data_IF_242166434547
#
_entry.id   IF_242166434547
#
_cell.length_a   1.000
_cell.length_b   1.000
_cell.length_c   1.000
_cell.angle_alpha   90.00
_cell.angle_beta   90.00
_cell.angle_gamma   90.00
#
_symmetry.space_group_name_H-M   'P 1'
#
loop_
_entity.id
_entity.type
_entity.pdbx_description
1 polymer ?
#
# COMPACT_ATOMS: atom_id res chain seq x y z
N UNK A 1 -9.98 -43.58 61.75
CA UNK A 1 -9.70 -42.20 61.99
C UNK A 1 -10.41 -41.43 60.73
N UNK A 2 -11.02 -40.45 60.67
CA UNK A 2 -12.33 -39.51 60.18
C UNK A 2 -11.48 -39.20 58.82
N UNK A 3 -12.61 -38.74 57.81
CA UNK A 3 -11.92 -38.42 56.62
C UNK A 3 -12.39 -36.73 56.52
N UNK A 4 -10.93 -36.38 56.17
CA UNK A 4 -11.26 -34.49 56.11
C UNK A 4 -11.95 -33.93 54.65
N UNK A 5 -12.72 -33.21 54.67
CA UNK A 5 -13.47 -32.70 53.49
C UNK A 5 -12.47 -31.67 52.55
N UNK A 6 -12.99 -31.76 51.51
CA UNK A 6 -12.24 -30.81 50.90
C UNK A 6 -13.40 -29.04 50.41
N UNK A 7 -12.55 -28.18 51.37
CA UNK A 7 -12.88 -26.65 51.29
C UNK A 7 -13.58 -26.26 49.92
N UNK A 8 -14.51 -25.87 49.65
CA UNK A 8 -14.64 -25.32 47.76
C UNK A 8 -14.47 -24.06 48.70
N UNK A 9 -13.40 -23.39 47.55
CA UNK A 9 -13.42 -21.92 47.33
C UNK A 9 -14.54 -21.48 46.09
N UNK A 10 -14.84 -19.86 46.84
CA UNK A 10 -16.03 -19.63 46.08
C UNK A 10 -15.24 -18.65 44.73
N UNK A 11 -15.54 -18.68 43.14
CA UNK A 11 -15.32 -18.33 42.27
C UNK A 11 -15.98 -16.85 42.14
N UNK A 12 -15.59 -16.01 42.07
CA UNK A 12 -15.89 -14.40 42.14
C UNK A 12 -15.68 -14.01 40.36
N UNK A 13 -17.42 -13.67 40.42
CA UNK A 13 -17.81 -13.39 38.94
C UNK A 13 -17.09 -12.35 38.85
N UNK A 14 -15.83 -11.91 38.33
CA UNK A 14 -15.91 -10.17 37.51
C UNK A 14 -17.04 -10.14 36.39
N UNK A 15 -17.76 -9.00 36.99
CA UNK A 15 -18.12 -7.73 36.15
C UNK A 15 -18.00 -6.87 36.27
N UNK A 16 -17.71 -6.46 34.84
CA UNK A 16 -17.12 -4.97 34.33
C UNK A 16 -18.27 -4.52 34.10
N UNK A 17 -17.59 -3.46 34.61
CA UNK A 17 -18.76 -1.99 34.77
C UNK A 17 -17.71 -0.72 34.27
N UNK A 18 -18.16 -0.59 32.96
CA UNK A 18 -17.75 0.68 32.41
C UNK A 18 -18.34 1.91 33.10
N UNK A 19 -17.43 3.00 33.51
CA UNK A 19 -18.24 3.88 34.21
C UNK A 19 -18.45 4.98 32.89
N UNK A 20 -19.88 5.54 33.42
CA UNK A 20 -21.02 6.10 32.63
C UNK A 20 -20.11 7.88 32.35
N UNK A 21 -19.43 8.46 31.46
CA UNK A 21 -19.78 9.69 31.37
C UNK A 21 -20.90 10.62 31.17
N UNK A 22 -21.24 11.51 32.59
CA UNK A 22 -22.10 12.33 32.87
C UNK A 22 -21.96 13.67 31.24
N UNK A 23 -23.34 13.88 30.52
CA UNK A 23 -23.60 15.06 29.89
C UNK A 23 -23.74 15.91 30.68
N UNK A 24 -22.39 16.91 30.39
CA UNK A 24 -22.81 18.26 30.84
C UNK A 24 -23.43 19.32 29.50
N UNK A 25 -24.20 19.31 29.55
CA UNK A 25 -24.92 20.05 28.27
C UNK A 25 -24.73 21.41 28.42
N UNK A 26 -23.55 22.29 27.65
CA UNK A 26 -23.86 23.58 27.34
C UNK A 26 -23.77 24.05 26.18
N UNK A 27 -24.11 25.51 25.98
CA UNK A 27 -25.66 26.03 25.45
C UNK A 27 -24.57 26.58 23.62
N UNK A 28 -25.62 26.21 22.86
CA UNK A 28 -26.08 27.07 21.32
C UNK A 28 -24.70 27.83 21.07
N UNK A 29 -24.05 27.97 20.00
CA UNK A 29 -23.84 28.54 18.93
C UNK A 29 -24.10 28.24 17.14
N UNK A 30 -24.61 28.78 16.37
CA UNK A 30 -25.78 28.82 15.32
C UNK A 30 -24.91 28.31 14.52
N UNK A 31 -25.75 27.66 13.49
CA UNK A 31 -25.47 26.98 12.22
C UNK A 31 -24.62 26.87 11.30
N UNK A 32 -23.29 25.92 11.34
CA UNK A 32 -22.84 25.77 10.58
C UNK A 32 -23.36 24.29 9.73
N UNK A 33 -24.16 24.55 8.49
CA UNK A 33 -24.90 23.04 7.71
C UNK A 33 -23.66 22.01 7.27
N UNK A 34 -24.00 20.84 8.66
CA UNK A 34 -23.03 19.81 8.39
C UNK A 34 -23.49 19.04 6.98
N UNK A 35 -21.79 19.17 6.34
CA UNK A 35 -22.21 18.31 4.96
C UNK A 35 -22.44 16.79 5.08
N UNK A 36 -23.20 16.54 4.25
CA UNK A 36 -23.43 14.99 4.41
C UNK A 36 -22.93 14.14 4.17
N UNK A 37 -23.35 13.07 4.98
CA UNK A 37 -22.41 12.19 5.14
C UNK A 37 -22.43 11.43 3.95
N UNK A 38 -21.24 11.58 3.10
CA UNK A 38 -20.56 10.81 2.13
C UNK A 38 -20.22 9.50 2.36
N UNK A 39 -20.93 8.62 2.05
CA UNK A 39 -20.87 7.11 2.15
C UNK A 39 -19.76 6.16 1.97
N UNK A 40 -19.02 6.41 3.12
CA UNK A 40 -17.88 5.17 2.94
C UNK A 40 -18.16 3.85 2.36
N UNK A 41 -17.91 4.07 0.48
CA UNK A 41 -18.16 2.51 0.22
C UNK A 41 -16.80 2.11 0.60
N UNK A 42 -17.42 0.73 1.17
CA UNK A 42 -16.21 -0.80 1.40
C UNK A 42 -15.71 -1.16 0.03
N UNK A 43 -14.60 -1.50 0.25
CA UNK A 43 -13.60 -1.79 -0.70
C UNK A 43 -14.60 -3.58 -1.77
N UNK A 44 -15.64 -3.87 -1.00
CA UNK A 44 -16.17 -4.83 -1.17
C UNK A 44 -17.57 -4.56 -2.52
N UNK A 45 -17.88 -3.33 -2.32
CA UNK A 45 -19.16 -2.44 -3.22
C UNK A 45 -18.70 -1.84 -4.62
N UNK A 46 -17.42 -2.34 -4.65
CA UNK A 46 -17.37 -1.75 -5.99
C UNK A 46 -17.28 -2.66 -7.30
N UNK A 47 -17.43 -3.94 -7.02
CA UNK A 47 -17.83 -4.97 -8.41
C UNK A 47 -18.81 -5.29 -8.99
N UNK A 48 -19.95 -4.64 -8.70
CA UNK A 48 -21.00 -4.95 -9.62
C UNK A 48 -22.31 -4.00 -9.93
N UNK A 49 -21.80 -3.17 -9.97
CA UNK A 49 -22.62 -1.99 -10.76
C UNK A 49 -22.71 -0.55 -11.10
N UNK A 50 -21.55 -0.74 -12.08
CA UNK A 50 -21.36 0.31 -13.18
C UNK A 50 -21.46 -0.65 -14.17
N UNK A 51 -22.30 -0.73 -14.96
CA UNK A 51 -23.15 -0.54 -16.22
C UNK A 51 -22.62 0.51 -17.14
N UNK A 52 -21.36 0.05 -17.49
CA UNK A 52 -21.28 0.87 -18.55
C UNK A 52 -22.14 2.06 -19.09
N UNK A 53 -22.12 3.63 -19.06
CA UNK A 53 -22.96 4.00 -19.80
C UNK A 53 -23.11 3.52 -21.17
N UNK A 54 -24.26 3.79 -21.72
CA UNK A 54 -24.29 3.40 -23.38
C UNK A 54 -23.03 4.03 -24.24
N UNK A 55 -21.83 3.53 -25.14
CA UNK A 55 -21.19 3.98 -25.32
C UNK A 55 -21.67 5.13 -26.85
N UNK A 56 -21.61 5.98 -26.61
CA UNK A 56 -21.90 7.56 -28.22
C UNK A 56 -21.23 6.32 -29.30
N UNK A 57 -21.94 6.61 -29.95
CA UNK A 57 -21.36 6.15 -31.69
C UNK A 57 -20.27 7.01 -31.76
N UNK A 58 -18.82 6.93 -31.52
CA UNK A 58 -17.90 7.36 -31.71
C UNK A 58 -17.64 6.81 -33.64
N UNK A 59 -18.11 7.77 -34.34
CA UNK A 59 -17.31 7.41 -35.15
C UNK A 59 -15.93 7.21 -35.90
N UNK A 60 -15.14 7.38 -35.36
CA UNK A 60 -13.70 7.73 -35.82
C UNK A 60 -13.17 6.43 -34.89
N UNK A 61 -13.57 5.11 -35.54
CA UNK A 61 -12.41 3.50 -34.72
C UNK A 61 -12.34 3.58 -36.45
N UNK A 62 -10.66 4.75 -36.40
CA UNK A 62 -9.63 4.15 -37.18
C UNK A 62 -9.08 3.28 -36.53
N UNK A 63 -8.88 1.83 -37.41
CA UNK A 63 -8.28 0.36 -36.96
C UNK A 63 -7.07 1.24 -36.81
N UNK A 64 -6.20 1.01 -35.34
CA UNK A 64 -4.77 1.26 -35.34
C UNK A 64 -4.38 0.32 -35.76
N UNK A 65 -2.94 0.74 -36.96
CA UNK A 65 -2.18 -0.26 -37.45
C UNK A 65 -1.44 -0.56 -36.54
N UNK A 66 -1.73 -2.38 -36.47
CA UNK A 66 -0.63 -3.04 -35.83
C UNK A 66 0.72 -2.80 -36.17
N UNK A 67 1.66 -2.31 -35.11
CA UNK A 67 3.06 -2.26 -34.84
C UNK A 67 3.66 -2.96 -35.48
N UNK A 68 4.18 -2.97 -36.56
CA UNK A 68 5.16 -3.75 -37.18
C UNK A 68 6.53 -4.00 -35.86
N UNK A 69 7.16 -5.52 -35.92
CA UNK A 69 7.84 -5.69 -34.92
C UNK A 69 9.43 -4.57 -34.78
N UNK A 70 9.31 -4.18 -33.77
CA UNK A 70 11.08 -3.27 -34.18
C UNK A 70 12.05 -4.23 -34.15
N UNK A 71 12.95 -3.65 -35.17
CA UNK A 71 14.48 -4.80 -35.10
C UNK A 71 15.43 -4.13 -33.84
N UNK A 72 15.40 -5.05 -33.08
CA UNK A 72 16.36 -5.32 -32.19
C UNK A 72 17.37 -4.09 -31.32
N UNK A 73 16.65 -5.39 -30.17
CA UNK A 73 17.54 -4.42 -28.90
C UNK A 73 17.76 -6.10 -27.85
N UNK A 74 18.82 -5.89 -27.55
CA UNK A 74 19.83 -7.03 -27.20
C UNK A 74 19.22 -8.01 -26.13
N UNK A 75 19.08 -9.59 -26.40
CA UNK A 75 18.89 -10.47 -25.70
C UNK A 75 19.16 -10.52 -24.17
N UNK A 76 18.00 -10.51 -23.53
CA UNK A 76 17.59 -10.70 -22.11
C UNK A 76 16.85 -11.83 -22.33
N UNK A 77 17.34 -12.84 -21.55
CA UNK A 77 16.18 -14.25 -21.61
C UNK A 77 14.39 -13.66 -21.48
N UNK A 78 14.21 -12.70 -20.42
CA UNK A 78 12.97 -12.17 -20.76
C UNK A 78 12.45 -11.82 -21.37
N UNK A 79 13.28 -11.46 -22.64
CA UNK A 79 12.74 -10.85 -23.98
C UNK A 79 12.45 -11.62 -24.65
N UNK A 80 13.01 -13.44 -24.64
CA UNK A 80 12.93 -14.26 -25.64
C UNK A 80 11.59 -14.99 -25.20
N UNK A 81 11.22 -15.38 -23.89
CA UNK A 81 9.65 -15.88 -23.44
C UNK A 81 8.60 -14.57 -23.86
N UNK A 82 8.94 -13.37 -23.73
CA UNK A 82 7.69 -12.33 -24.16
C UNK A 82 7.67 -12.88 -25.76
N UNK A 83 8.95 -12.60 -26.36
CA UNK A 83 9.42 -12.82 -27.78
C UNK A 83 7.95 -14.13 -28.46
N UNK A 84 8.47 -15.04 -27.62
CA UNK A 84 7.85 -16.77 -28.11
C UNK A 84 6.01 -16.03 -27.74
N UNK A 85 5.67 -15.55 -26.55
CA UNK A 85 4.21 -15.38 -27.15
C UNK A 85 3.75 -14.40 -27.37
N UNK A 86 4.24 -13.50 -28.11
CA UNK A 86 4.12 -12.54 -29.24
C UNK A 86 4.17 -13.64 -30.84
N UNK A 87 4.85 -14.26 -30.44
CA UNK A 87 5.01 -14.46 -31.92
C UNK A 87 3.63 -16.38 -31.92
N UNK A 88 3.26 -16.81 -30.86
CA UNK A 88 2.16 -18.17 -31.00
C UNK A 88 1.06 -17.14 -30.93
N UNK A 89 0.67 -15.78 -30.38
CA UNK A 89 -0.51 -15.06 -29.93
C UNK A 89 -0.66 -14.38 -31.73
N UNK A 90 0.16 -14.14 -32.32
CA UNK A 90 0.12 -13.65 -33.73
C UNK A 90 -0.15 -14.60 -34.83
N UNK A 91 -0.11 -15.98 -34.85
CA UNK A 91 -1.11 -16.55 -35.45
C UNK A 91 -2.24 -17.21 -35.71
N UNK A 92 -2.95 -16.38 -34.89
CA UNK A 92 -4.13 -16.57 -34.75
C UNK A 92 -5.08 -15.26 -35.92
N UNK A 93 -5.79 -15.88 -36.55
CA UNK A 93 -6.38 -14.93 -37.28
C UNK A 93 -7.69 -13.89 -36.83
N UNK A 94 -7.67 -12.33 -37.22
CA UNK A 94 -8.90 -11.88 -36.67
C UNK A 94 -9.86 -12.58 -37.00
N UNK A 95 -10.40 -12.19 -35.84
CA UNK A 95 -12.23 -12.80 -36.32
C UNK A 95 -13.42 -12.06 -36.65
N UNK A 96 -14.11 -12.31 -38.23
CA UNK A 96 -14.91 -11.57 -38.49
C UNK A 96 -16.07 -11.34 -38.07
N UNK A 97 -17.35 -10.49 -37.80
CA UNK A 97 -18.22 -9.99 -37.39
C UNK A 97 -19.77 -11.34 -37.19
N UNK A 98 -19.12 -11.90 -38.23
CA UNK A 98 -20.38 -13.28 -38.45
C UNK A 98 -19.72 -14.16 -37.33
N UNK A 99 -18.46 -14.12 -37.23
CA UNK A 99 -17.41 -15.66 -36.35
C UNK A 99 -18.05 -14.73 -35.07
N UNK A 100 -17.12 -14.17 -34.48
CA UNK A 100 -17.51 -13.60 -33.23
C UNK A 100 -18.81 -13.85 -32.91
N UNK A 101 -20.23 -13.36 -33.09
CA UNK A 101 -21.52 -13.64 -33.06
C UNK A 101 -21.83 -15.21 -32.77
N UNK A 102 -21.54 -15.89 -34.10
CA UNK A 102 -21.37 -17.20 -33.76
C UNK A 102 -20.38 -18.10 -32.62
N UNK A 103 -19.42 -17.63 -32.12
CA UNK A 103 -18.69 -18.42 -31.50
C UNK A 103 -19.32 -17.36 -29.79
N UNK A 104 -19.60 -16.35 -29.86
CA UNK A 104 -20.69 -16.01 -28.71
C UNK A 104 -21.70 -16.72 -28.36
N UNK A 105 -22.56 -17.19 -29.17
CA UNK A 105 -23.53 -17.62 -28.90
C UNK A 105 -23.40 -19.40 -28.66
N UNK A 106 -22.31 -19.49 -29.16
CA UNK A 106 -21.54 -21.13 -28.80
C UNK A 106 -21.58 -21.58 -27.46
N UNK A 107 -20.75 -20.54 -26.73
CA UNK A 107 -20.34 -20.04 -25.71
C UNK A 107 -21.51 -19.56 -24.52
N UNK A 108 -22.51 -19.17 -24.82
CA UNK A 108 -23.52 -18.71 -24.03
C UNK A 108 -24.46 -20.20 -24.71
N UNK A 109 -24.26 -20.89 -24.69
CA UNK A 109 -24.64 -22.40 -24.99
C UNK A 109 -23.53 -23.44 -23.78
N UNK A 110 -22.71 -23.11 -23.39
CA UNK A 110 -21.70 -23.64 -22.59
C UNK A 110 -20.09 -24.36 -23.30
N UNK A 111 -20.58 -24.04 -24.54
CA UNK A 111 -19.28 -25.03 -25.26
C UNK A 111 -18.03 -23.92 -25.25
N UNK A 112 -17.20 -24.95 -24.38
CA UNK A 112 -15.81 -24.69 -24.01
C UNK A 112 -14.84 -24.06 -24.86
N UNK A 113 -14.87 -25.07 -25.86
CA UNK A 113 -14.08 -24.57 -27.30
C UNK A 113 -14.47 -23.26 -27.89
N UNK A 114 -15.55 -23.13 -27.87
CA UNK A 114 -15.48 -21.81 -28.55
C UNK A 114 -15.11 -20.63 -27.31
N UNK A 115 -15.67 -20.49 -26.32
CA UNK A 115 -14.77 -19.44 -25.17
C UNK A 115 -13.25 -19.78 -25.74
N UNK A 116 -12.63 -21.03 -25.69
CA UNK A 116 -11.03 -20.77 -25.89
C UNK A 116 -10.38 -19.88 -27.21
N UNK A 117 -11.67 -20.37 -28.13
CA UNK A 117 -11.39 -19.86 -29.36
C UNK A 117 -11.04 -18.19 -29.48
N UNK A 118 -12.58 -17.88 -28.78
CA UNK A 118 -13.06 -16.07 -29.28
C UNK A 118 -11.60 -15.66 -27.74
N UNK A 119 -11.09 -16.84 -26.83
CA UNK A 119 -10.07 -15.83 -26.28
C UNK A 119 -8.54 -15.77 -26.94
N UNK A 120 -8.59 -16.95 -27.49
CA UNK A 120 -6.87 -16.89 -28.29
C UNK A 120 -6.93 -15.57 -29.52
N UNK A 121 -8.06 -15.73 -30.19
CA UNK A 121 -8.55 -14.73 -31.49
C UNK A 121 -7.89 -13.10 -31.07
N UNK A 122 -8.49 -12.97 -29.67
CA UNK A 122 -8.42 -11.46 -28.90
C UNK A 122 -7.51 -10.95 -27.82
N UNK A 123 -6.53 -11.63 -27.91
CA UNK A 123 -5.22 -11.59 -26.95
C UNK A 123 -4.54 -10.79 -27.61
N UNK A 124 -4.32 -10.45 -29.14
CA UNK A 124 -3.78 -9.55 -29.59
C UNK A 124 -4.29 -8.07 -29.48
N UNK A 125 -5.57 -7.46 -29.04
CA UNK A 125 -5.89 -6.75 -28.34
C UNK A 125 -5.44 -6.12 -27.21
N UNK A 126 -5.32 -7.84 -26.67
CA UNK A 126 -4.97 -7.52 -25.18
C UNK A 126 -3.50 -6.44 -24.81
N UNK A 127 -2.48 -6.96 -25.58
CA UNK A 127 -1.08 -6.55 -26.13
C UNK A 127 -1.27 -5.34 -26.48
N UNK A 128 -2.07 -4.94 -28.27
CA UNK A 128 -2.25 -3.79 -28.38
C UNK A 128 -2.43 -2.40 -27.23
N UNK A 129 -3.55 -2.92 -26.12
CA UNK A 129 -3.75 -1.87 -25.13
C UNK A 129 -2.55 -2.21 -23.76
N UNK A 130 -2.54 -2.74 -23.58
CA UNK A 130 -0.78 -3.01 -22.44
C UNK A 130 -0.03 -2.25 -22.91
N UNK A 131 0.64 -2.01 -24.40
CA UNK A 131 1.93 -1.23 -25.07
C UNK A 131 1.46 0.16 -24.64
N UNK A 132 0.32 0.70 -24.46
CA UNK A 132 0.26 2.42 -23.67
C UNK A 132 0.24 1.93 -22.56
N UNK A 133 0.55 1.18 -21.82
CA UNK A 133 0.84 1.78 -20.20
C UNK A 133 2.06 1.31 -19.92
N UNK A 134 2.98 0.75 -20.60
CA UNK A 134 4.58 0.40 -20.43
C UNK A 134 5.17 1.02 -19.64
N UNK A 135 6.22 1.32 -19.00
CA UNK A 135 6.95 2.66 -18.11
C UNK A 135 6.09 3.26 -17.41
N UNK A 136 4.77 2.38 -16.60
CA UNK A 136 3.66 3.08 -15.42
C UNK A 136 4.37 2.13 -14.17
N UNK A 137 5.04 1.96 -13.60
CA UNK A 137 5.93 0.78 -12.77
C UNK A 137 5.41 -0.85 -12.20
N UNK A 138 4.98 -1.39 -14.01
CA UNK A 138 4.57 -2.87 -14.02
C UNK A 138 5.70 -3.28 -15.11
N UNK A 139 6.02 -4.60 -15.44
CA UNK A 139 6.63 -4.72 -16.52
C UNK A 139 5.39 -5.54 -17.91
N UNK A 140 5.85 -5.43 -18.78
CA UNK A 140 4.67 -5.69 -20.17
C UNK A 140 4.44 -7.17 -19.99
N UNK A 141 4.95 -8.27 -19.79
CA UNK A 141 3.84 -9.43 -19.54
C UNK A 141 3.19 -9.06 -18.04
N UNK A 142 3.19 -8.48 -17.19
CA UNK A 142 2.39 -8.67 -16.06
C UNK A 142 1.18 -7.35 -16.34
N UNK A 143 1.42 -6.06 -17.58
CA UNK A 143 0.67 -5.49 -18.02
C UNK A 143 -0.68 -7.14 -18.62
N UNK A 144 -0.16 -7.57 -19.08
CA UNK A 144 -0.45 -8.60 -20.55
C UNK A 144 -1.53 -9.44 -19.83
N UNK A 145 -0.92 -10.22 -18.43
CA UNK A 145 -1.67 -11.23 -17.90
C UNK A 145 -2.94 -9.96 -17.07
N UNK A 146 -2.63 -9.42 -16.48
CA UNK A 146 -4.19 -8.39 -16.27
C UNK A 146 -4.95 -8.00 -17.30
N UNK A 147 -4.07 -7.64 -18.26
CA UNK A 147 -5.28 -7.33 -19.43
C UNK A 147 -6.03 -8.58 -19.61
N UNK A 148 -5.43 -9.70 -19.84
CA UNK A 148 -6.27 -10.74 -20.09
C UNK A 148 -7.26 -11.42 -19.08
N UNK A 149 -6.92 -11.20 -17.47
CA UNK A 149 -8.12 -11.40 -17.07
C UNK A 149 -9.21 -10.31 -17.27
N UNK A 150 -9.01 -8.86 -17.17
CA UNK A 150 -10.04 -8.20 -18.06
C UNK A 150 -10.65 -8.57 -19.14
N UNK A 151 -10.03 -9.48 -20.39
CA UNK A 151 -10.20 -9.89 -21.48
C UNK A 151 -11.59 -10.89 -20.94
N UNK A 152 -10.77 -12.30 -20.52
CA UNK A 152 -11.68 -12.79 -19.53
C UNK A 152 -13.14 -12.44 -19.01
N UNK A 153 -13.05 -11.57 -18.17
CA UNK A 153 -14.23 -10.59 -17.87
C UNK A 153 -15.12 -10.65 -18.82
N UNK A 154 -14.68 -9.58 -19.46
CA UNK A 154 -15.52 -9.37 -20.79
C UNK A 154 -16.36 -10.09 -21.16
N UNK A 155 -15.70 -11.07 -21.46
CA UNK A 155 -16.28 -12.78 -22.44
C UNK A 155 -17.47 -13.11 -21.30
N UNK A 156 -17.54 -12.85 -20.37
CA UNK A 156 -18.51 -13.66 -19.12
C UNK A 156 -19.70 -12.48 -19.20
N UNK A 157 -19.38 -11.15 -19.74
CA UNK A 157 -20.45 -10.44 -19.51
C UNK A 157 -21.06 -10.01 -21.11
N UNK A 158 -20.57 -10.15 -22.04
CA UNK A 158 -20.62 -10.01 -23.30
C UNK A 158 -22.19 -10.39 -24.03
N UNK A 159 -23.11 -10.11 -24.64
CA UNK A 159 -24.48 -10.17 -25.25
C UNK A 159 -23.97 -9.98 -26.58
N UNK A 160 -24.09 -11.09 -27.22
CA UNK A 160 -24.02 -10.91 -28.79
C UNK A 160 -25.35 -10.09 -29.57
N UNK A 161 -26.41 -10.66 -28.95
CA UNK A 161 -27.83 -9.92 -29.13
C UNK A 161 -27.59 -8.42 -29.73
N UNK A 162 -26.90 -7.84 -28.73
CA UNK A 162 -26.94 -6.24 -28.81
C UNK A 162 -26.26 -5.53 -30.09
N UNK A 163 -26.08 -6.37 -31.27
CA UNK A 163 -25.19 -5.83 -32.52
C UNK A 163 -23.81 -5.15 -32.23
N UNK A 164 -23.33 -4.83 -31.40
CA UNK A 164 -21.88 -4.50 -31.13
C UNK A 164 -20.97 -5.81 -31.06
N UNK A 165 -20.03 -4.86 -31.56
CA UNK A 165 -18.36 -5.97 -31.50
C UNK A 165 -17.81 -6.16 -30.44
N UNK A 166 -17.52 -7.23 -30.05
CA UNK A 166 -16.69 -7.92 -28.45
C UNK A 166 -15.54 -7.02 -28.76
N UNK A 167 -14.58 -6.75 -29.48
CA UNK A 167 -13.95 -5.78 -29.37
C UNK A 167 -13.73 -4.36 -28.95
N UNK A 168 -15.03 -3.77 -28.78
CA UNK A 168 -15.53 -2.57 -28.11
C UNK A 168 -16.00 -2.70 -26.91
N UNK A 169 -16.84 -3.88 -26.39
CA UNK A 169 -17.05 -4.03 -25.32
C UNK A 169 -15.59 -4.22 -24.14
N UNK A 170 -14.65 -5.11 -24.43
CA UNK A 170 -13.61 -5.76 -24.06
C UNK A 170 -12.85 -4.58 -24.43
N UNK A 171 -12.57 -3.79 -24.52
CA UNK A 171 -11.69 -2.79 -24.67
C UNK A 171 -11.80 -1.90 -23.43
N UNK A 172 -13.11 -1.82 -22.65
CA UNK A 172 -12.77 -1.18 -21.91
C UNK A 172 -12.83 -1.84 -20.11
N UNK A 173 -13.13 -3.10 -20.34
CA UNK A 173 -12.50 -4.27 -19.49
C UNK A 173 -10.87 -4.25 -18.89
N UNK A 174 -10.65 -4.33 -20.79
CA UNK A 174 -9.17 -4.97 -20.45
C UNK A 174 -8.55 -3.62 -19.74
N UNK A 175 -8.71 -2.32 -20.63
CA UNK A 175 -8.10 -0.75 -19.78
C UNK A 175 -8.72 -1.16 -17.99
N UNK A 176 -9.56 -1.35 -17.64
CA UNK A 176 -10.15 -0.88 -16.65
C UNK A 176 -9.20 -2.09 -15.41
N UNK A 177 -8.77 -3.59 -16.06
CA UNK A 177 -8.17 -4.36 -15.13
C UNK A 177 -6.35 -3.60 -15.53
N UNK A 178 -5.70 -3.34 -16.02
CA UNK A 178 -4.44 -2.88 -16.45
C UNK A 178 -4.66 -1.41 -15.84
N UNK A 179 -5.90 -0.93 -15.15
CA UNK A 179 -5.23 0.88 -14.75
C UNK A 179 -5.68 0.03 -13.43
N UNK A 180 -6.23 -0.49 -13.17
CA UNK A 180 -6.45 -1.08 -11.58
C UNK A 180 -5.47 -2.11 -11.20
N UNK A 181 -4.44 -3.11 -11.61
CA UNK A 181 -3.15 -3.59 -11.71
C UNK A 181 -2.30 -2.37 -11.18
N UNK A 182 -2.01 -1.46 -12.52
CA UNK A 182 -1.14 -0.51 -11.59
C UNK A 182 -1.33 0.47 -10.78
N UNK A 183 -2.60 0.91 -10.41
CA UNK A 183 -2.74 1.50 -9.00
C UNK A 183 -2.41 0.29 -7.85
N UNK A 184 -2.50 -1.07 -8.22
CA UNK A 184 -2.53 -1.68 -6.68
C UNK A 184 -0.87 -2.31 -6.59
N UNK A 185 -0.12 -2.74 -8.12
CA UNK A 185 1.38 -3.41 -8.15
C UNK A 185 1.70 -2.42 -8.24
N UNK A 186 1.93 -1.05 -8.60
CA UNK A 186 3.08 -0.51 -9.62
C UNK A 186 3.84 0.05 -8.56
N UNK A 187 3.84 0.03 -6.84
CA UNK A 187 4.80 0.52 -6.42
C UNK A 187 5.03 -0.55 -5.12
N UNK A 188 6.28 -0.33 -4.57
CA UNK A 188 6.31 -1.09 -3.17
C UNK A 188 5.49 -0.76 -2.20
N UNK A 189 5.36 0.48 -2.05
CA UNK A 189 4.58 0.81 -0.77
C UNK A 189 3.25 0.99 -1.61
N UNK A 190 2.29 0.24 -1.46
CA UNK A 190 0.91 0.23 -2.21
C UNK A 190 0.00 1.61 -1.66
N UNK A 191 -0.82 2.50 -2.11
CA UNK A 191 -1.33 3.49 -1.94
C UNK A 191 -2.73 3.26 -2.39
N UNK A 192 -3.69 3.30 -0.98
CA UNK A 192 -5.07 3.35 -1.74
C UNK A 192 -5.45 4.11 -2.96
N UNK A 193 -6.51 3.65 -3.60
CA UNK A 193 -6.85 4.25 -4.69
C UNK A 193 -7.30 5.62 -5.23
N UNK A 194 -8.00 6.03 -4.01
CA UNK A 194 -8.51 7.49 -3.54
C UNK A 194 -7.00 8.48 -3.85
N UNK A 195 -5.96 7.83 -2.83
CA UNK A 195 -5.10 9.03 -2.90
C UNK A 195 -4.26 8.78 -4.55
N UNK A 196 -4.14 7.69 -4.99
CA UNK A 196 -3.41 7.80 -6.04
C UNK A 196 -4.13 8.62 -7.48
N UNK A 197 -5.43 8.30 -7.22
CA UNK A 197 -6.28 9.30 -8.13
C UNK A 197 -6.42 11.12 -7.83
N UNK A 198 -6.26 11.37 -6.49
CA UNK A 198 -5.89 12.60 -6.14
C UNK A 198 -4.56 13.45 -6.23
N UNK A 199 -3.37 12.08 -6.53
CA UNK A 199 -2.05 12.44 -7.00
C UNK A 199 -1.74 12.60 -8.14
N UNK A 200 -2.63 12.19 -9.14
CA UNK A 200 -2.66 12.13 -11.04
C UNK A 200 -3.31 13.32 -11.41
N UNK A 201 -3.81 13.91 -10.31
CA UNK A 201 -5.03 15.20 -10.46
C UNK A 201 -3.85 16.11 -10.41
N UNK A 202 -3.07 16.53 -9.34
CA UNK A 202 -2.21 17.09 -9.14
C UNK A 202 -0.99 16.88 -10.34
N UNK A 203 -0.40 15.89 -10.47
CA UNK A 203 0.48 15.77 -11.34
C UNK A 203 -0.08 15.95 -12.65
N UNK A 204 -1.03 16.27 -13.06
CA UNK A 204 -2.12 16.58 -14.59
C UNK A 204 -1.68 18.14 -14.74
N UNK A 205 -2.13 18.55 -13.12
CA UNK A 205 -2.50 20.23 -13.09
C UNK A 205 -0.80 20.39 -13.23
N UNK A 206 0.43 19.98 -12.51
CA UNK A 206 1.77 20.65 -12.60
C UNK A 206 2.32 20.58 -13.93
N UNK A 207 1.77 19.37 -14.86
CA UNK A 207 2.29 19.70 -16.12
C UNK A 207 1.57 20.40 -17.25
N UNK A 208 0.41 20.53 -16.44
CA UNK A 208 -0.42 21.74 -17.27
C UNK A 208 0.18 22.87 -17.51
N UNK A 209 0.59 23.24 -16.13
CA UNK A 209 1.03 24.68 -15.95
C UNK A 209 2.78 24.68 -16.68
N UNK A 210 3.32 23.71 -16.37
CA UNK A 210 4.47 23.42 -16.75
C UNK A 210 4.84 23.65 -18.57
N UNK A 211 3.88 23.62 -19.32
CA UNK A 211 3.23 23.17 -20.85
C UNK A 211 2.47 24.87 -20.98
N UNK A 212 2.41 25.61 -19.90
CA UNK A 212 1.58 26.75 -20.81
C UNK A 212 2.15 27.80 -19.62
N UNK A 213 3.28 27.25 -19.44
CA UNK A 213 4.91 28.68 -18.97
C UNK A 213 4.92 29.38 -19.70
N UNK A 214 5.14 30.71 -19.88
CA UNK A 214 5.37 31.72 -20.43
C UNK A 214 6.89 31.49 -20.59
N UNK A 215 7.89 31.49 -21.96
CA UNK A 215 9.37 31.66 -21.82
C UNK A 215 10.25 32.58 -20.33
N UNK A 216 9.43 33.36 -20.12
CA UNK A 216 9.73 34.75 -19.08
C UNK A 216 9.29 34.27 -17.84
N UNK A 217 7.91 33.32 -17.94
CA UNK A 217 7.82 33.06 -16.23
C UNK A 217 8.67 31.98 -15.74
N UNK A 218 8.79 32.24 -14.56
CA UNK A 218 9.35 30.91 -13.31
C UNK A 218 8.52 29.58 -13.43
N UNK A 219 9.40 29.00 -12.61
CA UNK A 219 8.91 27.56 -13.01
C UNK A 219 7.48 27.73 -12.11
N UNK A 220 6.82 26.62 -12.05
CA UNK A 220 5.50 26.52 -11.78
C UNK A 220 5.40 26.41 -10.03
N UNK A 221 4.77 27.07 -9.49
CA UNK A 221 4.72 26.84 -8.01
C UNK A 221 3.51 26.49 -7.34
N UNK A 222 4.11 25.69 -6.25
CA UNK A 222 2.90 24.99 -5.82
C UNK A 222 1.35 25.44 -5.24
N UNK A 223 1.57 27.09 -4.86
CA UNK A 223 0.54 27.52 -5.07
C UNK A 223 -0.26 28.12 -6.26
N UNK A 224 0.37 28.47 -7.67
CA UNK A 224 -0.60 28.00 -8.97
C UNK A 224 -0.91 26.44 -9.05
N UNK A 225 -0.59 25.49 -8.22
CA UNK A 225 -1.52 24.14 -9.15
C UNK A 225 -2.73 24.17 -7.82
N UNK A 226 -2.60 24.29 -6.52
CA UNK A 226 -3.17 24.48 -5.34
C UNK A 226 -4.68 25.54 -6.28
N UNK A 227 -3.87 26.51 -6.40
CA UNK A 227 -5.36 27.60 -7.25
C UNK A 227 -5.61 26.74 -8.30
N UNK A 228 -5.07 26.03 -9.49
CA UNK A 228 -5.65 25.45 -10.57
C UNK A 228 -6.84 24.14 -9.63
N UNK A 229 -6.37 23.67 -8.95
CA UNK A 229 -7.21 22.41 -8.55
C UNK A 229 -8.06 22.92 -7.56
N UNK A 230 -8.11 24.31 -7.13
CA UNK A 230 -8.81 25.01 -5.81
C UNK A 230 -8.98 23.83 -5.15
N UNK A 231 -7.71 23.91 -3.77
CA UNK A 231 -7.38 22.89 -3.05
C UNK A 231 -6.19 23.72 -2.23
N UNK A 232 -6.50 23.70 -0.76
CA UNK A 232 -5.26 24.17 0.52
C UNK A 232 -4.21 23.72 -0.07
N UNK A 233 -3.53 24.51 -0.07
CA UNK A 233 -1.75 24.38 -0.73
C UNK A 233 -1.05 23.59 0.47
N UNK A 234 -1.26 23.17 1.64
CA UNK A 234 -0.97 21.52 2.64
C UNK A 234 -1.22 20.85 2.33
N UNK A 235 -2.42 20.21 1.86
CA UNK A 235 -3.14 19.33 0.83
C UNK A 235 -2.59 18.62 0.13
N UNK A 236 -1.95 19.66 -1.20
CA UNK A 236 -1.11 19.46 -2.45
C UNK A 236 0.36 18.87 -1.94
N UNK A 237 0.96 19.87 -1.21
CA UNK A 237 2.08 19.05 -0.61
C UNK A 237 2.13 18.03 -0.23
N UNK A 238 1.17 17.73 0.88
CA UNK A 238 0.89 16.14 1.43
C UNK A 238 0.59 15.27 0.53
N UNK A 239 0.39 15.84 -0.40
CA UNK A 239 0.12 14.55 -2.06
C UNK A 239 1.20 14.13 -2.26
N UNK A 240 1.44 15.64 -2.95
CA UNK A 240 3.23 15.24 -3.16
C UNK A 240 3.86 14.67 -2.92
N UNK A 241 4.02 14.62 -1.56
CA UNK A 241 4.79 13.84 -0.88
C UNK A 241 4.90 11.68 -1.06
N UNK A 242 3.83 11.88 -1.37
CA UNK A 242 3.48 10.21 -1.94
C UNK A 242 3.95 10.36 -3.10
N UNK A 243 4.42 11.21 -3.92
CA UNK A 243 5.13 10.36 -5.51
C UNK A 243 6.85 10.19 -5.27
N UNK A 244 7.36 10.29 -4.08
CA UNK A 244 8.67 10.00 -3.84
C UNK A 244 8.81 8.53 -4.44
N UNK A 245 10.03 8.03 -4.92
CA UNK A 245 10.46 6.89 -5.51
C UNK A 245 11.47 6.07 -4.94
N UNK A 246 10.75 4.70 -4.40
CA UNK A 246 12.02 4.18 -3.70
C UNK A 246 12.73 3.61 -4.50
N UNK A 247 14.33 3.35 -3.63
CA UNK A 247 15.59 3.09 -4.42
C UNK A 247 15.76 2.12 -3.61
N UNK A 248 16.58 0.94 -4.57
CA UNK A 248 17.45 0.30 -3.79
C UNK A 248 18.49 0.48 -2.98
N UNK A 249 18.95 0.02 -1.94
CA UNK A 249 20.17 0.05 -0.87
C UNK A 249 21.62 -0.13 -1.89
N UNK A 250 20.80 -1.53 -2.41
CA UNK A 250 21.95 -2.35 -3.34
C UNK A 250 22.27 -1.35 -4.54
N UNK A 251 21.51 -0.14 -4.40
CA UNK A 251 22.06 0.47 -6.00
C UNK A 251 23.39 1.35 -6.13
N UNK A 252 24.46 0.98 -6.81
CA UNK A 252 25.64 2.26 -6.57
C UNK A 252 25.62 3.32 -6.63
N UNK A 253 26.13 3.97 -5.60
CA UNK A 253 26.35 5.29 -5.49
C UNK A 253 27.05 6.09 -6.52
N UNK A 254 27.89 5.77 -6.76
CA UNK A 254 28.87 5.55 -8.21
C UNK A 254 29.09 5.11 -9.38
N UNK A 255 29.15 5.79 -10.50
CA UNK A 255 29.48 4.75 -11.84
C UNK A 255 30.37 3.88 -11.61
N UNK A 256 31.60 4.36 -11.12
CA UNK A 256 32.79 3.20 -10.98
C UNK A 256 33.22 2.43 -9.65
N UNK A 257 31.79 2.40 -9.32
CA UNK A 257 31.02 1.12 -8.16
C UNK A 257 31.74 0.82 -6.99
N UNK A 258 32.20 2.31 -6.55
CA UNK A 258 32.46 2.97 -4.98
C UNK A 258 31.34 2.40 -3.84
N UNK A 259 30.55 1.27 -3.85
CA UNK A 259 30.27 1.11 -2.78
C UNK A 259 28.77 0.85 -2.76
N UNK A 260 27.71 0.60 -1.88
CA UNK A 260 25.76 0.80 -2.70
C UNK A 260 25.77 1.75 -1.31
N UNK A 261 24.39 2.44 -1.91
CA UNK A 261 23.65 3.35 -0.88
C UNK A 261 23.87 3.36 0.78
N UNK A 262 23.54 1.45 0.25
CA UNK A 262 23.27 0.90 2.39
C UNK A 262 24.28 1.20 2.95
N UNK A 263 25.21 0.77 2.25
CA UNK A 263 26.58 1.15 3.07
C UNK A 263 27.11 2.02 3.72
N UNK A 264 26.82 3.47 2.89
CA UNK A 264 26.92 4.64 3.56
C UNK A 264 25.64 5.02 4.71
N UNK A 265 24.98 4.61 4.70
CA UNK A 265 23.73 5.10 6.13
C UNK A 265 24.24 3.95 7.38
N UNK A 266 24.46 5.11 8.37
CA UNK A 266 25.04 5.04 10.05
C UNK A 266 23.37 4.15 10.56
N UNK A 267 23.84 3.40 11.03
CA UNK A 267 23.30 2.69 12.02
C UNK A 267 23.11 3.81 13.49
N UNK A 268 21.62 4.55 13.05
CA UNK A 268 21.29 4.97 14.11
C UNK A 268 21.27 4.91 15.82
N UNK A 269 20.63 2.98 15.46
CA UNK A 269 20.89 2.62 17.31
C UNK A 269 22.32 2.23 17.38
N UNK A 270 23.07 2.31 16.72
CA UNK A 270 24.64 1.40 17.21
C UNK A 270 25.13 2.80 18.17
N UNK A 271 25.40 2.00 19.72
CA UNK A 271 26.04 2.79 20.27
C UNK A 271 27.22 2.94 20.14
N UNK A 272 28.02 4.33 20.19
CA UNK A 272 29.34 4.59 19.83
C UNK A 272 30.06 3.79 20.93
N UNK A 273 31.33 3.45 20.83
CA UNK A 273 32.36 1.94 21.48
C UNK A 273 32.31 3.44 22.89
N UNK A 274 32.74 4.51 22.88
CA UNK A 274 32.85 5.88 23.19
C UNK A 274 32.47 5.02 24.97
N UNK A 275 30.58 5.50 24.25
CA UNK A 275 29.30 5.24 24.96
C UNK A 275 29.55 3.89 26.13
N UNK A 276 29.46 2.62 25.31
CA UNK A 276 29.67 1.70 25.81
C UNK A 276 30.81 1.18 26.79
N UNK A 277 32.01 1.69 26.63
CA UNK A 277 33.07 1.92 27.30
C UNK A 277 32.89 2.73 29.17
N UNK A 278 32.42 3.91 28.34
CA UNK A 278 32.14 4.77 29.47
C UNK A 278 30.62 4.23 30.55
N UNK A 279 29.45 3.74 29.80
CA UNK A 279 28.41 2.80 30.32
C UNK A 279 29.19 1.34 31.91
N UNK A 280 30.32 0.81 30.51
CA UNK A 280 30.99 -0.38 31.43
C UNK A 280 31.43 0.04 32.40
N UNK A 281 32.15 1.59 32.73
CA UNK A 281 33.48 1.93 33.92
C UNK A 281 32.01 2.74 34.99
N UNK A 282 31.04 2.89 34.12
CA UNK A 282 30.16 3.40 35.13
C UNK A 282 29.57 2.13 36.03
N UNK A 283 29.17 0.96 35.24
CA UNK A 283 28.79 -0.51 36.41
C UNK A 283 29.98 -0.53 37.39
N UNK A 284 30.70 -0.01 36.73
CA UNK A 284 32.46 -0.99 37.43
C UNK A 284 32.14 0.11 38.96
N UNK A 285 31.83 1.65 38.45
CA UNK A 285 31.89 2.06 39.91
C UNK A 285 30.93 2.16 40.73
N UNK A 286 29.22 1.75 40.36
CA UNK A 286 28.21 1.75 40.92
C UNK A 286 28.70 0.17 41.86
N UNK A 287 29.06 -1.16 40.77
CA UNK A 287 29.44 -1.92 42.02
C UNK A 287 30.15 -2.13 43.20
N UNK A 288 31.04 -1.23 42.91
CA UNK A 288 31.97 -0.91 43.96
C UNK A 288 31.47 -0.10 45.02
N UNK A 289 30.94 0.83 44.79
CA UNK A 289 30.26 1.83 45.88
C UNK A 289 29.09 0.77 46.73
N UNK A 290 28.48 0.09 45.31
CA UNK A 290 27.70 -0.43 46.18
C UNK A 290 28.29 -1.92 47.25
N UNK A 291 29.47 -2.16 47.02
CA UNK A 291 30.37 -3.46 48.25
C UNK A 291 30.67 -2.12 49.48
N UNK A 292 30.63 -1.11 49.09
CA UNK A 292 30.98 -0.15 50.60
C UNK A 292 29.53 0.11 51.64
N UNK A 293 28.88 -0.10 50.85
CA UNK A 293 27.38 0.10 51.47
C UNK A 293 26.95 -1.28 52.71
N UNK A 294 26.77 -1.30 53.88
CA UNK A 294 26.05 -1.93 54.69
C UNK A 294 25.16 -2.95 53.72
N UNK A 295 25.02 -4.08 54.26
CA UNK A 295 24.33 -5.17 53.90
C UNK A 295 22.94 -4.97 53.26
N UNK A 296 21.97 -4.01 54.66
CA UNK A 296 20.83 -3.35 54.60
C UNK A 296 20.34 -2.34 53.52
N UNK A 297 21.57 -1.55 53.32
CA UNK A 297 21.58 -0.46 52.38
C UNK A 297 21.60 -0.64 51.09
N UNK A 298 22.45 -1.79 51.12
CA UNK A 298 22.97 -2.35 49.51
C UNK A 298 21.70 -3.10 48.73
N UNK A 299 21.09 -3.62 49.86
CA UNK A 299 19.27 -4.43 48.98
C UNK A 299 18.70 -3.53 48.95
N UNK A 300 18.32 -2.25 50.15
CA UNK A 300 17.24 -1.20 49.15
C UNK A 300 17.90 -0.66 48.29
N UNK A 301 19.02 -0.43 47.64
CA UNK A 301 19.41 0.61 46.50
C UNK A 301 19.18 -0.73 44.89
N UNK A 302 19.62 -1.59 45.58
CA UNK A 302 19.97 -2.82 44.20
C UNK A 302 18.19 -2.98 44.29
N UNK A 303 17.64 -3.35 44.98
CA UNK A 303 15.79 -3.40 44.54
C UNK A 303 14.98 -2.10 43.97
N UNK A 304 15.73 -0.75 44.31
CA UNK A 304 14.91 0.41 44.27
C UNK A 304 15.15 0.63 42.84
N UNK A 305 16.62 0.79 42.28
CA UNK A 305 17.04 0.58 41.02
C UNK A 305 17.34 -0.65 40.26
N UNK A 306 16.61 -1.56 40.42
CA UNK A 306 16.88 -2.77 39.47
C UNK A 306 18.44 -3.21 39.23
N UNK A 307 19.76 -2.92 40.16
CA UNK A 307 20.82 -3.27 40.37
C UNK A 307 21.04 -4.59 40.26
N UNK A 308 22.09 -5.49 39.70
CA UNK A 308 22.37 -6.84 40.01
C UNK A 308 21.67 -7.67 39.34
N UNK A 309 20.79 -7.36 38.68
CA UNK A 309 19.71 -8.13 38.30
C UNK A 309 18.41 -8.34 38.68
N UNK A 310 18.25 -7.50 39.76
CA UNK A 310 16.84 -7.87 40.35
C UNK A 310 15.75 -6.98 40.21
N UNK A 311 14.95 -7.08 40.65
CA UNK A 311 13.39 -6.55 39.74
C UNK A 311 13.14 -5.04 40.69
N UNK A 312 12.85 -4.30 39.75
CA UNK A 312 12.30 -3.08 40.78
C UNK A 312 11.39 -3.24 41.73
N UNK A 313 11.77 -2.61 43.08
CA UNK A 313 10.54 -2.37 43.73
C UNK A 313 10.20 -0.87 44.47
N UNK A 314 8.77 -0.52 44.81
CA UNK A 314 8.37 0.24 45.18
C UNK A 314 8.85 0.47 46.87
N UNK A 315 9.02 1.63 47.45
CA UNK A 315 9.56 2.03 49.02
C UNK A 315 8.24 1.26 50.16
N UNK A 316 6.89 0.61 49.53
CA UNK A 316 6.23 -0.19 50.42
C UNK A 316 6.44 -1.49 50.24
N UNK A 317 6.90 -2.00 49.26
CA UNK A 317 7.16 -3.26 49.05
C UNK A 317 8.41 -3.65 49.70
N UNK A 318 9.74 -2.68 49.50
CA UNK A 318 10.92 -2.53 50.26
C UNK A 318 10.40 -3.12 51.77
N UNK A 319 9.99 -1.68 52.08
CA UNK A 319 9.84 -1.85 53.96
C UNK A 319 8.78 -3.64 54.22
N UNK A 320 8.28 -3.98 53.77
CA UNK A 320 7.44 -5.46 54.04
C UNK A 320 8.19 -6.27 53.67
N UNK A 321 9.20 -6.29 52.76
CA UNK A 321 10.58 -7.57 52.83
C UNK A 321 11.58 -6.57 53.95
N UNK A 322 12.18 -5.98 54.42
CA UNK A 322 12.75 -5.61 55.38
C UNK A 322 11.69 -5.63 56.33
N UNK A 323 10.85 -5.44 56.87
CA UNK A 323 10.42 -5.62 58.21
C UNK A 323 10.53 -4.11 58.89
N UNK A 324 10.37 -2.92 58.35
CA UNK A 324 10.42 -1.43 58.56
C UNK A 324 9.38 -1.00 57.92
N UNK A 325 9.31 0.58 58.37
CA UNK A 325 7.97 1.52 57.98
C UNK A 325 8.54 1.74 56.66
N UNK A 326 7.84 2.32 55.24
CA UNK A 326 8.24 3.22 54.65
C UNK A 326 9.12 4.64 54.78
N UNK A 327 8.71 5.21 56.03
CA UNK A 327 9.85 6.33 56.09
C UNK A 327 11.51 6.13 56.29
N UNK A 328 11.29 4.23 56.97
CA UNK A 328 12.11 4.04 57.33
C UNK A 328 13.09 3.92 56.25
N UNK A 329 12.96 2.95 55.15
CA UNK A 329 13.26 2.97 53.87
C UNK A 329 14.21 4.14 53.23
N UNK A 330 12.92 5.09 52.91
CA UNK A 330 13.40 6.59 52.56
C UNK A 330 14.44 7.01 53.38
N UNK A 331 14.57 6.67 54.51
CA UNK A 331 16.16 7.37 55.58
C UNK A 331 16.87 6.46 55.12
N UNK A 332 17.10 5.50 54.56
CA UNK A 332 18.26 4.34 54.53
C UNK A 332 18.73 4.31 53.12
N UNK A 333 17.96 4.86 52.04
CA UNK A 333 18.09 5.18 50.65
C UNK A 333 18.94 6.62 50.68
#
# INVERSE_FOLDING_TARGET
GQAGRPVAVPSARMTSRSPRVRDDVDPELPGIAQPDAATVVAPSDIDDEVTPARPEPNQNTQELPLPEPAPGLGADIVNDVTQMYLNEIGQHVLLTAEEEIALARAMAGGNFEARQRLIEHNLRLVVSIAKHYTNRGLALPDLIEEGNLGLIHALGKFDAERGFRFTTYATWWIRQAVERAIMNQSRTIRLPAHVVKELNVVLRALRHLEMHAQPDGGDATLEDVAHLIDRPIQKVRSVLGFNERMTSLDAPVDRDGGGSIGEGLADENALAPELILHNAAIEGWVRQWLEELNERQRTVIERRYGLNGRDVATLEELAGDIGVTRERVRQIQ
#
